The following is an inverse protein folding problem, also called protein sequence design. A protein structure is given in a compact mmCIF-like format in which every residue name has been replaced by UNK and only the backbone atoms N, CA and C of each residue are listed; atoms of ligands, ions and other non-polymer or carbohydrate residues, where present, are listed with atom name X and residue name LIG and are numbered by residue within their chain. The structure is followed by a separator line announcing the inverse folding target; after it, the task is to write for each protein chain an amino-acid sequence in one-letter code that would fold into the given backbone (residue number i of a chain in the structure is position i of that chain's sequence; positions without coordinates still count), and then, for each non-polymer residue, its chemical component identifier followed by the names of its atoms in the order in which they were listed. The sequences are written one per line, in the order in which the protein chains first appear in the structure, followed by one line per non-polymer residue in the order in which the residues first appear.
data_IF_695679001451
#
_entry.id   IF_695679001451
#
_cell.length_a   1.000
_cell.length_b   1.000
_cell.length_c   1.000
_cell.angle_alpha   90.00
_cell.angle_beta   90.00
_cell.angle_gamma   90.00
#
_symmetry.space_group_name_H-M   'P 1'
#
loop_
_entity.id
_entity.type
_entity.pdbx_description
1 polymer ?
#
# COMPACT_ATOMS: atom_id res chain seq x y z
N UNK A 1 7.02 -31.20 73.39
CA UNK A 1 7.56 -29.89 73.13
C UNK A 1 7.88 -29.66 72.24
N UNK A 2 9.04 -30.23 71.35
CA UNK A 2 8.77 -30.10 69.83
C UNK A 2 7.89 -30.31 68.39
N UNK A 3 7.05 -30.76 69.35
CA UNK A 3 5.48 -30.78 67.99
C UNK A 3 4.88 -29.54 67.72
N UNK A 4 4.45 -28.85 69.28
CA UNK A 4 4.02 -27.83 69.19
C UNK A 4 5.25 -26.28 68.46
N UNK A 5 6.42 -26.41 68.66
CA UNK A 5 7.10 -25.25 67.84
C UNK A 5 7.09 -25.43 66.74
N UNK A 6 6.93 -26.95 65.71
CA UNK A 6 6.20 -26.84 64.90
C UNK A 6 5.26 -26.46 63.90
N UNK A 7 4.44 -26.08 64.88
CA UNK A 7 2.82 -25.75 64.17
C UNK A 7 2.73 -24.22 64.76
N UNK A 8 4.03 -23.62 65.59
CA UNK A 8 3.42 -22.13 65.51
C UNK A 8 4.77 -21.48 64.71
N UNK A 9 5.65 -22.53 64.48
CA UNK A 9 6.55 -21.75 62.86
C UNK A 9 6.02 -21.91 61.57
N UNK A 10 4.91 -23.12 61.40
CA UNK A 10 3.72 -23.10 60.28
C UNK A 10 3.21 -21.98 60.14
N UNK A 11 2.06 -21.77 61.21
CA UNK A 11 1.00 -20.55 61.55
C UNK A 11 2.00 -18.83 61.12
N UNK A 12 3.21 -18.66 61.69
CA UNK A 12 3.87 -17.65 61.17
C UNK A 12 4.03 -17.88 60.32
N UNK A 13 4.59 -18.96 59.47
CA UNK A 13 4.76 -18.48 57.49
C UNK A 13 3.69 -18.54 57.15
N UNK A 14 2.93 -19.23 57.24
CA UNK A 14 1.43 -18.74 56.86
C UNK A 14 0.77 -17.42 56.60
N UNK A 15 1.10 -17.03 58.07
CA UNK A 15 0.52 -15.68 58.51
C UNK A 15 1.50 -14.49 57.41
N UNK A 16 2.97 -14.82 57.59
CA UNK A 16 3.83 -14.28 56.12
C UNK A 16 2.84 -14.44 54.75
N UNK A 17 2.79 -15.60 54.29
CA UNK A 17 2.49 -15.51 53.23
C UNK A 17 1.34 -14.96 53.07
N UNK A 18 0.12 -14.96 54.00
CA UNK A 18 -0.88 -14.25 53.42
C UNK A 18 -0.94 -12.75 53.41
N UNK A 19 -0.17 -11.95 54.30
CA UNK A 19 0.43 -10.74 53.84
C UNK A 19 0.72 -10.53 53.17
N UNK A 20 1.56 -10.98 52.27
CA UNK A 20 2.47 -11.15 50.79
C UNK A 20 1.66 -10.96 50.05
N UNK A 21 0.79 -11.67 49.87
CA UNK A 21 -0.32 -12.04 49.21
C UNK A 21 -1.31 -11.05 48.97
N UNK A 22 -2.00 -10.35 50.15
CA UNK A 22 -2.65 -9.15 50.64
C UNK A 22 -1.50 -7.37 50.19
N UNK A 23 -1.00 -7.59 49.99
CA UNK A 23 0.10 -6.61 49.95
C UNK A 23 0.69 -6.54 48.20
N UNK A 24 0.67 -8.12 47.74
CA UNK A 24 0.81 -8.10 45.97
C UNK A 24 -0.68 -7.79 45.66
N UNK A 25 -1.71 -8.38 46.14
CA UNK A 25 -3.14 -7.59 45.95
C UNK A 25 -3.79 -6.02 45.73
N UNK A 26 -2.96 -5.69 47.06
CA UNK A 26 -2.81 -4.30 46.73
C UNK A 26 -1.97 -3.73 45.78
N UNK A 27 -1.06 -4.20 45.54
CA UNK A 27 -0.06 -3.74 44.47
C UNK A 27 -0.51 -3.76 43.71
N UNK A 28 -0.96 -4.68 42.69
CA UNK A 28 -1.51 -4.89 41.68
C UNK A 28 -2.66 -4.06 41.55
N UNK A 29 -3.88 -4.17 42.99
CA UNK A 29 -5.22 -3.18 42.79
C UNK A 29 -4.54 -1.49 42.67
N UNK A 30 -3.26 -0.75 43.52
CA UNK A 30 -2.96 0.56 43.47
C UNK A 30 -2.16 0.50 42.24
N UNK A 31 -1.45 -0.22 41.68
CA UNK A 31 -0.46 -0.34 40.42
C UNK A 31 -1.66 0.03 39.27
N UNK A 32 -3.16 0.53 39.63
CA UNK A 32 -3.15 0.83 37.91
C UNK A 32 -1.48 1.46 37.20
N UNK A 33 -1.65 0.91 36.03
CA UNK A 33 -0.72 1.66 35.37
C UNK A 33 -1.55 2.74 34.57
N UNK A 34 -0.97 4.26 34.90
CA UNK A 34 -2.02 5.18 34.67
C UNK A 34 -2.61 5.34 33.48
N UNK A 35 -4.13 4.28 33.40
CA UNK A 35 -4.80 4.36 32.09
C UNK A 35 -5.60 5.46 31.72
N UNK A 36 -5.43 6.29 32.73
CA UNK A 36 -6.59 7.48 32.91
C UNK A 36 -5.85 8.57 32.82
N UNK A 37 -4.59 8.48 32.29
CA UNK A 37 -3.63 9.18 31.26
C UNK A 37 -4.01 9.40 29.77
N UNK A 38 -4.25 7.59 29.42
CA UNK A 38 -4.28 7.30 28.07
C UNK A 38 -5.69 7.81 27.50
N UNK A 39 -6.66 9.08 28.26
CA UNK A 39 -8.40 9.40 27.82
C UNK A 39 -7.75 10.64 27.02
N UNK A 40 -6.96 11.27 26.96
CA UNK A 40 -6.20 12.66 26.25
C UNK A 40 -5.38 12.11 25.23
N UNK A 41 -6.74 11.85 24.36
CA UNK A 41 -6.53 11.54 22.87
C UNK A 41 -5.24 12.64 22.42
N UNK A 42 -4.07 11.53 22.26
CA UNK A 42 -3.16 11.80 21.05
C UNK A 42 -4.24 12.54 20.31
N UNK A 43 -4.39 13.91 19.69
CA UNK A 43 -4.20 14.69 18.81
C UNK A 43 -3.05 14.18 17.45
N UNK A 44 -2.92 13.04 16.97
CA UNK A 44 -2.40 13.18 15.67
C UNK A 44 -2.63 14.37 15.10
N UNK A 45 -1.37 15.31 14.35
CA UNK A 45 -1.69 16.24 13.70
C UNK A 45 -2.25 15.54 12.67
N UNK A 46 -3.21 15.76 12.13
CA UNK A 46 -4.43 15.86 10.92
C UNK A 46 -2.94 16.52 9.96
N UNK A 47 -1.96 16.17 9.29
CA UNK A 47 -1.48 17.15 8.36
C UNK A 47 -2.30 16.52 7.29
N UNK A 48 -2.82 17.53 6.24
CA UNK A 48 -3.25 17.24 5.22
C UNK A 48 -2.11 17.17 4.44
N UNK A 49 -2.28 15.82 3.62
CA UNK A 49 -0.74 15.33 2.74
C UNK A 49 -0.96 16.54 1.41
N UNK A 50 0.35 16.26 1.96
CA UNK A 50 1.38 17.64 0.37
C UNK A 50 0.90 17.11 -0.69
N UNK A 51 0.85 17.83 -1.26
CA UNK A 51 0.55 17.17 -3.27
C UNK A 51 2.14 15.99 -3.88
N UNK A 52 3.22 16.53 -2.67
CA UNK A 52 4.49 15.81 -3.11
C UNK A 52 4.54 14.08 -2.55
N UNK A 53 3.82 14.21 -1.06
CA UNK A 53 3.62 13.13 -0.23
C UNK A 53 2.33 12.04 -1.51
N UNK A 54 1.23 12.89 -1.76
CA UNK A 54 0.22 11.53 -2.69
C UNK A 54 1.35 11.52 -4.00
N UNK A 55 2.49 12.27 -4.67
CA UNK A 55 2.84 11.53 -5.67
C UNK A 55 3.59 10.30 -5.09
N UNK A 56 3.85 10.35 -4.39
CA UNK A 56 4.60 9.21 -3.74
C UNK A 56 4.31 7.91 -3.37
N UNK A 57 3.15 8.06 -2.91
CA UNK A 57 2.32 7.11 -2.23
C UNK A 57 1.25 6.43 -3.39
N UNK A 58 0.31 7.66 -4.05
CA UNK A 58 -0.72 7.03 -4.54
C UNK A 58 -0.36 6.98 -6.06
N UNK A 59 0.58 6.25 -6.42
CA UNK A 59 0.80 5.78 -7.78
C UNK A 59 0.15 4.89 -8.70
N UNK A 60 -0.06 4.91 -9.63
CA UNK A 60 -0.64 4.46 -10.08
C UNK A 60 -0.57 3.02 -10.35
N UNK A 61 -1.43 2.04 -11.02
CA UNK A 61 -1.53 1.01 -11.37
C UNK A 61 -0.24 1.05 -12.51
N UNK A 62 -1.20 1.48 -13.66
CA UNK A 62 -0.98 1.76 -15.16
C UNK A 62 -1.88 3.02 -15.67
N UNK A 63 -0.71 3.05 -17.05
CA UNK A 63 -1.72 4.42 -17.88
C UNK A 63 -1.84 3.46 -19.24
N UNK A 64 -3.10 3.76 -19.58
CA UNK A 64 -3.43 2.97 -21.16
C UNK A 64 -3.80 3.53 -22.30
N UNK A 65 -3.52 3.72 -23.43
CA UNK A 65 -4.18 4.55 -24.35
C UNK A 65 -5.10 4.14 -25.65
N UNK A 66 -6.92 4.36 -25.40
CA UNK A 66 -7.48 3.48 -26.28
C UNK A 66 -7.54 4.60 -27.12
N UNK A 67 -7.36 4.01 -28.59
CA UNK A 67 -7.30 4.79 -29.75
C UNK A 67 -8.69 5.09 -30.43
N UNK A 68 -8.69 6.02 -31.22
CA UNK A 68 -10.12 6.12 -31.82
C UNK A 68 -10.47 4.71 -32.74
N UNK A 69 -11.86 4.74 -32.97
CA UNK A 69 -12.21 3.10 -33.07
C UNK A 69 -11.97 2.02 -32.52
N UNK A 70 -11.11 2.27 -31.82
CA UNK A 70 -10.83 0.77 -30.93
C UNK A 70 -12.08 -0.03 -29.88
N UNK A 71 -12.34 -1.06 -30.04
CA UNK A 71 -13.35 -1.48 -29.61
C UNK A 71 -13.01 -1.57 -28.19
N UNK A 72 -14.12 -1.41 -27.12
CA UNK A 72 -14.10 -2.04 -25.55
C UNK A 72 -14.24 -3.76 -25.86
N UNK A 73 -13.08 -4.60 -25.69
CA UNK A 73 -13.67 -5.93 -25.38
C UNK A 73 -14.58 -6.18 -24.02
N UNK A 74 -15.11 -7.50 -24.06
CA UNK A 74 -16.27 -7.55 -23.10
C UNK A 74 -15.67 -8.17 -21.74
N UNK A 75 -15.65 -7.40 -20.85
CA UNK A 75 -14.77 -8.78 -19.36
C UNK A 75 -15.97 -9.76 -19.13
N UNK A 76 -14.96 -11.16 -19.66
CA UNK A 76 -15.59 -12.69 -18.97
C UNK A 76 -15.18 -12.60 -17.70
N UNK A 77 -16.17 -12.56 -17.22
CA UNK A 77 -16.56 -13.40 -15.66
C UNK A 77 -16.26 -14.55 -15.46
N UNK A 78 -15.35 -14.80 -14.36
CA UNK A 78 -14.56 -15.86 -13.61
C UNK A 78 -13.79 -16.98 -15.10
N UNK A 79 -12.97 -16.15 -15.90
CA UNK A 79 -11.79 -16.27 -17.28
C UNK A 79 -11.01 -15.42 -16.80
N UNK A 80 -9.98 -15.80 -17.16
CA UNK A 80 -8.39 -14.88 -17.62
C UNK A 80 -7.85 -15.00 -18.91
N UNK A 81 -8.69 -14.19 -19.98
CA UNK A 81 -8.19 -14.66 -21.42
C UNK A 81 -7.65 -13.46 -22.09
N UNK A 82 -6.50 -13.61 -22.68
CA UNK A 82 -6.55 -12.15 -23.94
C UNK A 82 -7.40 -11.92 -24.64
N UNK A 83 -7.08 -10.37 -23.96
CA UNK A 83 -8.57 -10.16 -25.34
C UNK A 83 -7.95 -8.87 -26.30
N UNK A 84 -6.74 -8.07 -25.71
CA UNK A 84 -6.30 -7.30 -26.83
C UNK A 84 -4.36 -7.14 -26.58
N UNK A 85 -3.62 -7.09 -27.39
CA UNK A 85 -2.08 -6.22 -26.98
C UNK A 85 -2.50 -4.14 -27.44
N UNK A 86 -2.20 -3.74 -26.11
CA UNK A 86 -2.24 -2.61 -26.19
C UNK A 86 -1.20 -1.91 -26.27
N UNK A 87 -0.97 -0.02 -25.92
CA UNK A 87 -0.24 0.53 -25.54
C UNK A 87 -0.12 0.91 -24.24
N UNK A 88 0.42 1.17 -23.43
CA UNK A 88 0.44 0.90 -21.73
C UNK A 88 1.78 1.55 -21.18
N UNK A 89 1.82 2.12 -20.20
CA UNK A 89 2.69 2.59 -19.13
C UNK A 89 2.68 2.06 -17.79
N UNK A 90 3.58 1.28 -17.26
CA UNK A 90 3.52 0.59 -15.80
C UNK A 90 5.24 0.94 -15.26
N UNK A 91 5.57 1.37 -15.63
CA UNK A 91 6.83 2.50 -14.98
C UNK A 91 6.61 3.22 -13.91
N UNK A 92 6.43 3.14 -12.80
CA UNK A 92 6.19 4.05 -11.50
C UNK A 92 6.81 5.25 -11.32
N UNK A 93 8.18 5.62 -12.10
CA UNK A 93 8.64 6.83 -12.10
C UNK A 93 8.10 7.80 -13.42
N UNK A 94 7.69 6.87 -14.11
CA UNK A 94 6.82 7.55 -15.50
C UNK A 94 5.68 7.94 -14.51
N UNK A 95 4.65 6.80 -14.47
CA UNK A 95 3.41 7.35 -13.79
C UNK A 95 3.38 8.06 -12.92
N UNK A 96 4.19 8.13 -11.98
CA UNK A 96 4.44 9.25 -11.15
C UNK A 96 4.78 10.83 -11.79
N UNK A 97 5.42 11.08 -12.69
CA UNK A 97 5.62 12.18 -13.99
C UNK A 97 4.41 12.32 -14.25
N UNK A 98 3.82 11.62 -14.67
CA UNK A 98 2.49 11.62 -15.59
C UNK A 98 1.04 12.43 -14.21
N UNK A 99 1.43 11.51 -13.54
CA UNK A 99 0.26 12.45 -12.26
C UNK A 99 0.90 13.59 -12.19
N UNK A 100 2.09 14.38 -11.96
CA UNK A 100 2.95 15.39 -11.85
C UNK A 100 2.29 16.65 -12.58
N UNK A 101 2.50 16.39 -14.39
CA UNK A 101 1.71 16.83 -15.39
C UNK A 101 0.25 17.76 -15.03
N UNK A 102 -0.29 16.15 -14.53
CA UNK A 102 -1.73 16.37 -14.25
C UNK A 102 -1.91 17.56 -13.25
N UNK A 103 -1.51 17.03 -11.98
CA UNK A 103 -1.39 17.86 -10.77
C UNK A 103 -0.96 19.70 -11.05
N UNK A 104 -0.12 19.95 -11.69
CA UNK A 104 0.79 21.10 -12.12
C UNK A 104 -0.19 21.98 -12.57
N UNK A 105 -1.47 21.49 -12.99
CA UNK A 105 -2.49 22.42 -13.81
C UNK A 105 -3.48 22.69 -12.85
N UNK A 106 -3.88 24.05 -12.75
CA UNK A 106 -5.39 24.72 -11.82
C UNK A 106 -6.35 23.97 -12.60
N UNK A 107 -7.34 23.66 -11.56
CA UNK A 107 -8.77 23.49 -11.59
C UNK A 107 -9.55 24.66 -11.45
N UNK A 108 -10.91 25.20 -12.56
CA UNK A 108 -10.85 25.85 -12.47
C UNK A 108 -13.19 25.55 -12.10
N UNK A 109 -13.17 24.76 -12.02
CA UNK A 109 -14.48 23.73 -11.75
C UNK A 109 -13.87 22.64 -11.78
N UNK A 110 -15.14 21.94 -10.57
CA UNK A 110 -15.56 20.91 -10.49
C UNK A 110 -17.00 20.42 -10.19
N UNK A 111 -17.71 19.15 -10.91
CA UNK A 111 -18.57 18.77 -11.01
C UNK A 111 -19.21 17.39 -10.79
N UNK A 112 -19.86 16.82 -9.77
CA UNK A 112 -20.34 15.40 -9.72
C UNK A 112 -21.52 14.96 -11.05
N UNK A 113 -21.56 13.97 -12.12
CA UNK A 113 -22.00 13.96 -12.91
C UNK A 113 -22.75 12.81 -12.40
N UNK A 114 -24.38 12.38 -12.68
CA UNK A 114 -25.50 11.37 -12.74
C UNK A 114 -25.18 11.34 -14.17
N UNK A 115 -24.54 10.68 -14.51
CA UNK A 115 -24.43 10.12 -15.54
C UNK A 115 -23.35 8.68 -15.76
N UNK A 116 -23.62 7.81 -16.68
CA UNK A 116 -22.53 7.01 -17.05
C UNK A 116 -21.67 7.13 -17.71
N UNK A 117 -20.24 6.74 -17.42
CA UNK A 117 -19.11 8.03 -18.09
C UNK A 117 -18.92 6.82 -19.62
N UNK A 118 -19.71 5.95 -19.80
CA UNK A 118 -19.98 5.06 -20.89
C UNK A 118 -19.95 6.30 -22.13
N UNK A 119 -21.16 6.96 -21.99
CA UNK A 119 -21.84 8.14 -22.19
C UNK A 119 -21.27 8.84 -23.13
N UNK A 120 -19.58 9.16 -22.59
CA UNK A 120 -19.08 9.96 -22.64
C UNK A 120 -17.31 9.47 -23.53
N UNK A 121 -17.15 8.42 -22.79
CA UNK A 121 -15.92 7.59 -23.22
C UNK A 121 -16.21 6.56 -24.79
N UNK A 122 -17.09 7.38 -25.29
CA UNK A 122 -17.76 6.20 -26.66
C UNK A 122 -16.34 5.82 -27.41
N UNK A 123 -16.69 4.90 -28.05
CA UNK A 123 -15.23 4.13 -28.95
C UNK A 123 -14.73 4.63 -30.00
N UNK A 124 -15.52 5.80 -30.59
CA UNK A 124 -15.20 7.07 -31.37
C UNK A 124 -13.72 7.92 -30.58
N UNK A 125 -13.88 8.04 -29.59
CA UNK A 125 -13.24 9.29 -28.76
C UNK A 125 -11.55 8.35 -28.56
N UNK A 126 -10.51 8.97 -29.06
CA UNK A 126 -9.00 8.84 -28.29
C UNK A 126 -9.03 8.78 -26.84
N UNK A 127 -8.69 8.17 -25.96
CA UNK A 127 -8.84 8.48 -24.70
C UNK A 127 -7.56 7.58 -23.56
N UNK A 128 -6.58 8.53 -22.82
CA UNK A 128 -5.82 8.11 -21.77
C UNK A 128 -6.57 7.86 -20.56
N UNK A 129 -6.21 6.57 -20.32
CA UNK A 129 -6.65 6.03 -19.16
C UNK A 129 -5.56 5.89 -17.78
N UNK A 130 -6.14 6.30 -16.75
CA UNK A 130 -5.04 6.27 -15.39
C UNK A 130 -5.79 5.32 -14.46
N UNK A 131 -5.20 4.21 -14.73
CA UNK A 131 -5.69 2.75 -13.41
C UNK A 131 -5.10 2.91 -12.04
N UNK A 132 -6.08 2.88 -11.25
CA UNK A 132 -5.82 2.49 -9.84
C UNK A 132 -5.85 1.03 -9.17
N UNK A 133 -5.03 0.80 -8.37
CA UNK A 133 -5.14 -1.06 -8.18
C UNK A 133 -6.52 -1.60 -7.31
N UNK A 134 -6.44 0.08 -6.27
CA UNK A 134 -7.59 0.02 -4.96
C UNK A 134 -8.41 1.44 -5.68
N UNK A 135 -9.70 1.52 -4.71
CA UNK A 135 -10.44 2.42 -5.13
C UNK A 135 -10.29 3.21 -3.65
N UNK A 136 -9.73 4.83 -4.49
CA UNK A 136 -9.33 5.74 -3.53
C UNK A 136 -11.34 6.82 -3.60
N UNK A 137 -11.00 7.49 -2.65
CA UNK A 137 -11.75 8.96 -2.83
C UNK A 137 -11.40 10.20 -3.42
N UNK A 138 -11.94 10.61 -3.95
CA UNK A 138 -11.57 11.95 -4.55
C UNK A 138 -11.40 13.14 -3.54
N UNK A 139 -11.49 12.94 -2.23
CA UNK A 139 -11.53 13.84 -1.42
C UNK A 139 -10.23 13.35 -0.81
N UNK A 140 -9.38 12.38 -1.08
CA UNK A 140 -7.86 12.34 -0.51
C UNK A 140 -7.00 13.07 -1.70
N UNK A 141 -7.15 12.67 -2.84
CA UNK A 141 -6.28 13.41 -4.76
C UNK A 141 -7.07 14.72 -4.42
N UNK A 142 -7.67 15.56 -3.32
CA UNK A 142 -8.17 17.24 -3.64
C UNK A 142 -6.68 17.85 -3.96
N UNK A 143 -5.78 17.84 -2.82
CA UNK A 143 -4.36 18.60 -3.12
C UNK A 143 -3.87 18.30 -5.09
N UNK A 144 -4.13 17.09 -5.57
CA UNK A 144 -3.32 17.17 -6.69
C UNK A 144 -4.29 17.68 -7.47
N UNK A 145 -5.45 17.83 -7.51
CA UNK A 145 -6.41 18.34 -9.00
C UNK A 145 -7.60 19.49 -8.33
N UNK A 146 -7.54 19.69 -7.25
CA UNK A 146 -8.26 20.64 -6.92
C UNK A 146 -7.92 22.01 -6.12
N UNK A 147 -6.45 22.14 -6.89
CA UNK A 147 -6.25 23.92 -6.48
C UNK A 147 -7.24 25.03 -6.28
N UNK A 148 -7.53 25.62 -5.64
CA UNK A 148 -8.07 26.64 -5.25
C UNK A 148 -10.25 27.04 -5.17
N UNK A 149 -10.37 25.48 -4.94
CA UNK A 149 -11.74 25.09 -5.01
C UNK A 149 -11.82 24.69 -3.39
N UNK A 150 -12.95 25.55 -2.78
CA UNK A 150 -13.28 24.71 -1.41
C UNK A 150 -14.63 23.36 -1.48
N UNK A 151 -14.36 22.88 -2.60
CA UNK A 151 -15.54 21.11 -3.10
C UNK A 151 -15.40 20.35 -1.69
N UNK A 152 -16.29 19.97 -1.05
CA UNK A 152 -16.28 18.99 -0.69
C UNK A 152 -16.83 17.90 -1.20
N UNK A 153 -16.13 17.91 -2.24
CA UNK A 153 -16.95 16.70 -3.06
C UNK A 153 -15.98 15.13 -2.88
N UNK A 154 -16.97 14.20 -2.55
CA UNK A 154 -16.38 12.58 -2.30
C UNK A 154 -17.24 12.26 -2.99
N UNK A 155 -16.14 11.36 -4.02
CA UNK A 155 -16.63 10.51 -5.12
C UNK A 155 -15.56 9.52 -4.89
N UNK A 156 -15.90 8.11 -4.90
CA UNK A 156 -14.82 6.81 -5.29
C UNK A 156 -14.74 7.05 -6.57
N UNK A 157 -13.36 6.49 -6.63
CA UNK A 157 -12.90 6.23 -7.82
C UNK A 157 -11.84 5.42 -8.06
N UNK A 158 -11.64 4.63 -9.06
CA UNK A 158 -10.12 3.63 -9.35
C UNK A 158 -9.80 4.35 -10.91
N UNK A 159 -10.25 5.04 -11.55
CA UNK A 159 -10.11 5.49 -12.95
C UNK A 159 -10.15 6.85 -13.50
N UNK A 160 -8.59 7.29 -13.81
CA UNK A 160 -9.07 8.73 -14.46
C UNK A 160 -9.12 8.78 -15.73
N UNK A 161 -9.78 9.36 -16.23
CA UNK A 161 -10.04 9.79 -17.98
C UNK A 161 -9.11 10.79 -18.23
N UNK A 162 -8.48 10.48 -19.43
CA UNK A 162 -8.48 12.17 -20.12
C UNK A 162 -9.08 12.11 -22.00
N UNK A 163 -9.60 12.60 -22.38
CA UNK A 163 -10.29 12.53 -23.80
C UNK A 163 -9.62 13.77 -24.81
N UNK A 164 -9.28 12.90 -26.01
CA UNK A 164 -8.75 13.79 -27.03
C UNK A 164 -9.99 15.14 -27.07
N UNK A 165 -10.85 15.09 -27.18
CA UNK A 165 -11.91 16.08 -27.51
C UNK A 165 -12.60 17.26 -26.75
N UNK A 166 -11.96 16.77 -24.99
CA UNK A 166 -12.09 17.40 -23.96
C UNK A 166 -10.60 17.86 -23.48
N UNK A 167 -9.48 18.40 -24.17
CA UNK A 167 -8.22 18.40 -23.73
C UNK A 167 -7.99 19.17 -22.45
N UNK A 168 -8.72 19.94 -21.50
CA UNK A 168 -8.83 20.44 -20.08
C UNK A 168 -9.42 20.26 -18.94
N UNK A 169 -10.21 18.57 -19.65
CA UNK A 169 -10.74 17.95 -18.99
C UNK A 169 -10.45 16.72 -18.08
N UNK A 170 -10.61 16.26 -17.07
CA UNK A 170 -10.32 14.72 -16.26
C UNK A 170 -11.87 14.08 -15.82
N UNK A 171 -11.46 13.03 -15.56
CA UNK A 171 -12.85 12.37 -15.12
C UNK A 171 -12.35 11.38 -14.17
N UNK A 172 -12.90 11.55 -12.72
CA UNK A 172 -12.17 10.37 -11.66
C UNK A 172 -13.90 9.98 -12.13
N UNK A 173 -13.91 8.50 -12.12
CA UNK A 173 -15.07 7.39 -11.87
C UNK A 173 -14.50 5.71 -11.09
N UNK A 174 -15.54 5.04 -10.94
CA UNK A 174 -15.49 3.43 -10.23
C UNK A 174 -16.60 2.91 -11.42
N UNK A 175 -15.21 2.36 -12.11
CA UNK A 175 -15.99 1.11 -12.76
C UNK A 175 -17.14 0.56 -12.25
N UNK A 176 -18.54 0.66 -13.35
CA UNK A 176 -20.31 0.23 -12.56
C UNK A 176 -20.74 0.94 -12.16
N UNK A 177 -19.84 2.45 -11.54
CA UNK A 177 -20.82 3.61 -11.05
C UNK A 177 -21.72 4.69 -11.80
N UNK A 178 -22.63 5.06 -11.58
CA UNK A 178 -23.66 5.94 -12.66
C UNK A 178 -23.02 7.22 -12.53
N UNK A 179 -21.83 7.93 -11.45
CA UNK A 179 -21.86 8.80 -11.22
C UNK A 179 -20.13 8.92 -11.75
N UNK A 180 -19.64 10.26 -11.88
CA UNK A 180 -18.55 10.44 -12.41
C UNK A 180 -18.24 11.74 -11.67
N UNK A 181 -16.39 12.08 -11.61
CA UNK A 181 -16.40 13.40 -11.43
C UNK A 181 -15.68 14.29 -12.72
N UNK A 182 -16.48 15.20 -12.94
CA UNK A 182 -15.52 16.25 -13.65
C UNK A 182 -14.95 17.12 -13.28
N UNK A 183 -13.41 17.02 -13.47
CA UNK A 183 -12.91 18.43 -13.47
C UNK A 183 -12.51 19.42 -15.11
N UNK A 184 -12.52 20.84 -14.65
CA UNK A 184 -12.26 21.79 -15.41
C UNK A 184 -10.92 22.16 -15.48
N UNK A 185 -9.95 22.48 -16.32
CA UNK A 185 -8.72 22.45 -15.98
C UNK A 185 -8.69 23.89 -17.24
N UNK A 186 -7.62 24.79 -16.15
CA UNK A 186 -6.99 26.12 -17.26
C UNK A 186 -6.77 26.09 -18.64
N UNK A 187 -5.64 24.67 -18.22
CA UNK A 187 -4.73 24.24 -19.30
C UNK A 187 -5.37 22.99 -20.25
N UNK A 188 -4.90 23.18 -21.35
CA UNK A 188 -5.06 21.85 -22.62
C UNK A 188 -4.35 20.88 -21.87
N UNK A 189 -4.57 19.98 -21.29
CA UNK A 189 -3.40 18.51 -20.64
C UNK A 189 -3.41 17.57 -21.13
N UNK A 190 -4.23 17.19 -21.92
CA UNK A 190 -4.48 16.08 -22.90
C UNK A 190 -2.87 15.80 -23.63
N UNK A 191 -2.67 17.19 -24.32
CA UNK A 191 -1.95 17.07 -25.58
C UNK A 191 -0.26 16.40 -24.74
N UNK A 192 -0.19 17.70 -23.52
CA UNK A 192 0.95 17.27 -22.58
C UNK A 192 1.33 15.53 -21.85
N UNK A 193 0.11 14.86 -21.50
CA UNK A 193 0.09 13.56 -20.92
C UNK A 193 0.24 12.96 -22.00
N UNK A 194 -0.22 12.59 -23.48
CA UNK A 194 -0.01 12.09 -24.76
C UNK A 194 0.98 11.91 -25.16
N UNK A 195 2.06 13.19 -25.21
CA UNK A 195 3.31 13.04 -25.79
C UNK A 195 4.18 12.52 -24.84
N UNK A 196 3.98 13.01 -23.36
CA UNK A 196 4.98 11.79 -22.58
C UNK A 196 4.48 10.43 -22.48
N UNK A 197 3.49 9.98 -22.82
CA UNK A 197 2.86 8.46 -23.02
C UNK A 197 3.52 7.96 -24.15
N UNK A 198 3.66 8.79 -25.70
CA UNK A 198 4.00 8.21 -26.34
C UNK A 198 5.46 7.96 -26.30
N UNK A 199 6.02 8.80 -25.84
CA UNK A 199 7.89 8.60 -25.52
C UNK A 199 8.34 7.20 -24.68
N UNK A 200 7.34 7.21 -23.82
CA UNK A 200 7.58 6.01 -22.47
C UNK A 200 6.65 4.85 -22.52
N UNK A 201 5.72 4.82 -23.57
CA UNK A 201 4.75 3.22 -23.67
C UNK A 201 5.60 2.29 -24.25
N UNK A 202 4.95 1.30 -23.75
CA UNK A 202 5.58 -0.27 -24.11
C UNK A 202 4.53 -1.15 -24.37
N UNK A 203 4.43 -1.82 -25.26
CA UNK A 203 3.47 -2.86 -25.45
C UNK A 203 2.82 -4.05 -24.35
N UNK A 204 1.55 -4.58 -23.89
CA UNK A 204 1.48 -5.11 -23.09
C UNK A 204 0.01 -5.76 -23.83
N UNK A 205 0.07 -6.93 -23.23
CA UNK A 205 -1.17 -7.92 -23.68
C UNK A 205 -1.79 -8.01 -22.29
N UNK A 206 -3.44 -7.38 -23.23
CA UNK A 206 -4.43 -7.44 -21.85
C UNK A 206 -5.13 -8.56 -21.61
N UNK A 207 -5.27 -8.96 -20.40
CA UNK A 207 -6.38 -9.74 -19.83
C UNK A 207 -7.90 -8.94 -19.16
N UNK A 208 -8.61 -10.25 -19.70
CA UNK A 208 -10.10 -9.89 -18.89
C UNK A 208 -9.42 -10.99 -17.63
N UNK A 209 -9.42 -10.43 -16.43
CA UNK A 209 -9.57 -11.59 -15.28
C UNK A 209 -10.98 -10.76 -14.43
N UNK A 210 -11.74 -11.54 -14.51
CA UNK A 210 -12.92 -11.19 -13.38
C UNK A 210 -13.67 -9.86 -13.80
N UNK A 211 -13.36 -8.86 -13.26
CA UNK A 211 -14.73 -7.84 -13.70
C UNK A 211 -13.29 -6.56 -13.87
N UNK A 212 -12.08 -6.99 -13.95
CA UNK A 212 -10.89 -5.96 -14.44
C UNK A 212 -10.26 -6.31 -15.48
N UNK A 213 -9.51 -5.42 -16.46
CA UNK A 213 -8.33 -5.85 -16.86
C UNK A 213 -6.86 -5.57 -16.64
N UNK A 214 -6.29 -6.26 -16.57
CA UNK A 214 -4.79 -6.26 -16.28
C UNK A 214 -3.83 -6.63 -17.39
N UNK A 215 -2.88 -5.90 -17.27
CA UNK A 215 -1.86 -5.64 -18.42
C UNK A 215 -0.38 -6.29 -18.27
N UNK A 216 -0.15 -7.41 -19.11
CA UNK A 216 0.84 -8.59 -18.53
C UNK A 216 2.33 -8.12 -20.35
N UNK A 217 3.30 -7.95 -19.26
CA UNK A 217 4.08 -8.40 -20.26
C UNK A 217 4.27 -9.76 -21.50
N UNK A 218 4.77 -9.60 -22.45
CA UNK A 218 4.68 -10.91 -23.49
C UNK A 218 5.88 -11.24 -23.35
N UNK A 219 7.30 -10.84 -23.72
CA UNK A 219 8.51 -10.89 -23.52
C UNK A 219 9.40 -10.93 -22.47
N UNK A 220 9.99 -12.03 -22.51
CA UNK A 220 11.11 -12.27 -21.26
C UNK A 220 12.13 -11.32 -20.92
N UNK A 221 12.47 -10.24 -22.11
CA UNK A 221 13.69 -9.13 -22.21
C UNK A 221 14.19 -8.58 -21.04
N UNK A 222 13.26 -8.57 -19.78
CA UNK A 222 13.53 -7.61 -18.59
C UNK A 222 14.01 -8.53 -17.50
N UNK A 223 14.60 -9.54 -18.15
CA UNK A 223 14.81 -10.73 -16.37
C UNK A 223 16.06 -10.44 -15.72
N UNK A 224 16.45 -9.30 -15.31
CA UNK A 224 17.38 -8.70 -14.88
C UNK A 224 17.43 -8.75 -12.88
N UNK A 225 18.60 -9.57 -12.36
CA UNK A 225 18.12 -9.15 -11.02
C UNK A 225 18.95 -7.67 -10.48
N UNK A 226 18.45 -7.01 -9.92
CA UNK A 226 19.03 -5.68 -9.36
C UNK A 226 19.24 -5.80 -8.25
N UNK A 227 20.68 -5.20 -7.89
CA UNK A 227 21.37 -5.28 -6.39
C UNK A 227 21.43 -3.74 -6.07
N UNK A 228 20.96 -3.09 -4.53
CA UNK A 228 21.29 -1.98 -4.38
C UNK A 228 21.42 -2.29 -2.57
N UNK A 229 21.88 -1.23 -2.11
CA UNK A 229 22.90 -1.29 -0.79
C UNK A 229 21.82 -0.87 0.27
N UNK A 230 21.82 -1.11 1.65
CA UNK A 230 20.84 -0.97 2.27
C UNK A 230 21.17 0.62 3.18
N UNK A 231 20.35 1.00 3.91
CA UNK A 231 20.17 1.56 4.88
C UNK A 231 19.33 1.01 6.25
N UNK A 232 19.78 1.53 7.65
CA UNK A 232 19.19 1.02 8.55
C UNK A 232 18.05 2.09 8.76
N UNK A 233 17.30 2.01 9.31
CA UNK A 233 16.09 3.35 9.64
C UNK A 233 16.87 3.53 11.35
N UNK A 234 16.99 4.35 11.54
CA UNK A 234 17.38 5.36 12.79
C UNK A 234 16.05 5.16 13.75
N UNK A 235 16.19 4.29 14.61
CA UNK A 235 14.73 4.21 15.33
C UNK A 235 14.70 5.51 16.56
N UNK A 236 15.83 6.25 16.41
CA UNK A 236 15.77 7.34 17.94
C UNK A 236 15.41 8.67 16.93
N UNK A 237 16.17 8.64 15.64
CA UNK A 237 15.45 9.53 14.94
C UNK A 237 14.20 9.62 14.23
N UNK A 238 13.29 8.82 14.05
CA UNK A 238 12.21 7.93 13.72
C UNK A 238 11.39 8.47 15.09
N UNK A 239 11.49 7.69 15.88
CA UNK A 239 11.10 8.55 17.28
C UNK A 239 10.80 9.80 17.42
N UNK A 240 11.52 10.53 17.22
CA UNK A 240 11.45 12.03 17.17
C UNK A 240 10.92 12.77 16.60
N UNK A 241 10.38 12.00 15.33
CA UNK A 241 9.46 12.49 14.08
C UNK A 241 7.87 11.95 14.54
N UNK A 242 8.22 10.73 14.87
CA UNK A 242 6.81 10.12 15.12
C UNK A 242 5.95 10.96 16.14
N UNK A 243 6.50 10.71 17.35
CA UNK A 243 6.41 11.32 18.67
C UNK A 243 5.83 12.98 18.98
N UNK A 244 4.64 12.98 19.39
CA UNK A 244 4.26 14.96 19.57
C UNK A 244 5.48 15.20 20.72
N UNK A 245 5.34 14.18 21.81
CA UNK A 245 5.99 14.90 22.99
C UNK A 245 7.32 14.31 22.91
N UNK A 246 8.53 15.12 22.48
CA UNK A 246 9.58 14.75 22.08
C UNK A 246 10.76 14.86 23.70
N UNK A 247 9.87 15.87 24.60
CA UNK A 247 10.77 15.62 25.87
C UNK A 247 10.51 14.64 26.75
N UNK A 248 8.93 13.69 26.52
CA UNK A 248 8.71 12.26 27.15
C UNK A 248 9.59 11.44 26.53
N UNK A 249 10.29 10.88 25.95
CA UNK A 249 10.72 10.12 24.89
C UNK A 249 11.61 9.19 26.16
N UNK A 250 11.31 8.18 25.79
CA UNK A 250 12.71 7.13 27.08
C UNK A 250 13.16 6.20 25.81
N UNK A 251 14.20 5.73 26.15
CA UNK A 251 14.59 4.38 25.28
C UNK A 251 14.41 3.71 26.20
N UNK A 252 14.13 2.77 26.17
CA UNK A 252 13.86 1.60 26.89
C UNK A 252 14.87 0.55 26.87
N UNK A 253 15.07 0.34 25.35
CA UNK A 253 16.65 -0.53 25.27
C UNK A 253 17.07 0.22 23.39
N UNK A 254 18.22 0.00 23.18
CA UNK A 254 18.63 0.06 21.40
C UNK A 254 17.40 -0.23 20.73
N UNK A 255 16.33 -0.93 21.15
CA UNK A 255 15.36 -1.98 20.26
C UNK A 255 14.00 -1.30 19.98
N UNK A 256 13.62 -0.29 21.45
CA UNK A 256 12.68 0.32 21.52
C UNK A 256 12.96 2.03 22.16
N UNK A 257 11.92 2.17 21.90
CA UNK A 257 11.61 3.88 22.56
C UNK A 257 9.73 4.34 22.24
N UNK A 258 9.66 5.13 23.37
CA UNK A 258 8.25 5.48 23.97
C UNK A 258 8.04 6.47 24.64
N UNK A 259 7.14 7.43 24.03
CA UNK A 259 6.66 8.91 24.93
C UNK A 259 5.73 8.40 25.97
N UNK A 260 5.23 7.16 26.39
CA UNK A 260 4.37 7.02 27.56
C UNK A 260 3.32 6.01 26.59
N UNK A 261 2.77 6.95 25.65
CA UNK A 261 1.60 6.88 24.64
C UNK A 261 1.87 5.41 23.65
N UNK A 262 2.30 5.82 22.64
CA UNK A 262 3.27 5.05 22.16
C UNK A 262 4.41 4.10 22.14
N UNK A 263 4.61 3.36 21.28
CA UNK A 263 6.18 2.22 21.28
C UNK A 263 6.02 2.19 20.11
N UNK A 264 7.16 2.53 19.99
CA UNK A 264 8.33 1.88 18.58
C UNK A 264 9.11 1.42 19.09
N UNK A 265 9.41 -0.39 18.44
CA UNK A 265 9.97 -1.27 18.43
C UNK A 265 10.85 -1.59 17.06
N UNK A 266 11.93 -2.05 17.51
CA UNK A 266 12.67 -3.10 16.19
C UNK A 266 12.50 -4.35 16.61
N UNK A 267 11.72 -5.33 15.86
CA UNK A 267 11.57 -6.80 15.72
C UNK A 267 11.89 -7.49 14.82
N UNK A 268 12.91 -8.14 14.97
CA UNK A 268 13.42 -9.03 13.51
C UNK A 268 14.25 -7.64 12.89
N UNK A 269 13.04 -7.90 11.32
CA UNK A 269 13.70 -6.99 10.70
C UNK A 269 12.40 -6.21 10.02
N UNK A 270 11.63 -5.56 11.16
CA UNK A 270 10.91 -4.15 11.04
C UNK A 270 10.44 -3.87 12.19
N UNK A 271 10.14 -2.51 11.78
CA UNK A 271 9.80 -1.41 13.12
C UNK A 271 8.09 -2.03 13.09
N UNK A 272 7.65 -1.96 14.61
CA UNK A 272 6.38 -2.06 14.77
C UNK A 272 6.13 -0.50 15.80
N UNK A 273 5.35 0.42 15.00
CA UNK A 273 4.89 1.09 16.23
C UNK A 273 3.12 0.63 16.57
N UNK A 274 3.18 0.74 17.74
CA UNK A 274 1.72 0.54 18.59
C UNK A 274 1.54 1.68 19.35
N UNK A 275 0.13 2.09 19.07
CA UNK A 275 -0.42 3.12 19.95
C UNK A 275 -1.88 2.38 20.82
N UNK A 276 -1.43 1.96 21.84
CA UNK A 276 -2.31 1.39 22.89
C UNK A 276 -3.80 1.75 22.82
N UNK A 277 -3.92 3.49 23.32
CA UNK A 277 -4.77 4.08 23.84
C UNK A 277 -6.02 4.28 21.98
N UNK A 278 -5.52 4.11 21.38
CA UNK A 278 -6.31 3.83 20.29
C UNK A 278 -6.84 2.07 19.84
N UNK A 279 -6.52 1.47 21.08
CA UNK A 279 -7.12 -0.24 20.62
C UNK A 279 -8.81 0.02 21.56
N UNK A 280 -9.37 -0.71 20.79
CA UNK A 280 -10.99 -0.97 20.80
C UNK A 280 -11.47 0.23 19.94
N UNK A 281 -10.76 1.25 18.93
CA UNK A 281 -11.72 1.90 18.26
C UNK A 281 -12.76 1.55 17.46
N UNK A 282 -13.88 2.20 16.76
CA UNK A 282 -14.79 1.52 15.72
C UNK A 282 -13.23 2.02 14.10
N UNK A 283 -14.44 0.89 13.46
CA UNK A 283 -13.86 0.48 12.16
C UNK A 283 -13.83 2.22 11.76
N UNK A 284 -12.62 2.00 10.69
CA UNK A 284 -12.99 3.48 9.91
C UNK A 284 -12.90 3.30 8.49
N UNK A 285 -13.26 4.59 7.65
CA UNK A 285 -13.53 4.13 6.40
C UNK A 285 -11.92 4.12 5.43
N UNK A 286 -11.82 3.66 4.16
CA UNK A 286 -10.35 3.22 3.70
C UNK A 286 -9.75 4.58 3.06
N UNK A 287 -10.72 5.62 3.14
CA UNK A 287 -9.82 6.67 3.19
C UNK A 287 -9.19 7.91 4.29
N UNK A 288 -10.05 7.39 5.25
CA UNK A 288 -9.43 8.28 6.66
C UNK A 288 -8.04 6.86 6.66
N UNK A 289 -8.11 5.91 6.58
CA UNK A 289 -6.95 4.64 6.97
C UNK A 289 -5.76 5.14 6.15
N UNK A 290 -6.24 5.20 4.94
CA UNK A 290 -5.02 5.77 3.66
C UNK A 290 -4.38 6.75 4.37
N UNK A 291 -4.90 8.22 4.91
CA UNK A 291 -4.90 9.47 4.96
C UNK A 291 -3.86 9.40 6.52
N UNK A 292 -4.28 8.65 7.40
CA UNK A 292 -3.51 8.56 8.75
C UNK A 292 -2.41 7.79 8.18
N UNK A 293 -2.38 6.73 7.55
CA UNK A 293 -0.98 5.98 7.21
C UNK A 293 0.23 6.57 6.00
N UNK A 294 -0.30 7.45 5.58
CA UNK A 294 0.69 8.74 4.59
C UNK A 294 1.21 9.43 5.48
N UNK A 295 0.31 10.07 6.39
CA UNK A 295 1.05 11.19 7.41
C UNK A 295 1.86 10.81 8.47
N UNK A 296 1.72 9.34 8.74
CA UNK A 296 2.37 9.03 9.33
C UNK A 296 4.10 8.33 8.57
N UNK A 297 3.82 8.18 7.14
CA UNK A 297 5.19 7.76 6.56
C UNK A 297 5.93 9.28 5.68
N UNK A 298 5.11 10.40 5.89
CA UNK A 298 5.42 11.56 5.38
C UNK A 298 6.85 12.33 6.81
N UNK A 299 6.89 11.67 8.06
CA UNK A 299 7.33 12.36 8.80
C UNK A 299 9.03 11.58 8.98
N UNK A 300 9.30 10.88 7.74
CA UNK A 300 10.85 10.46 7.26
C UNK A 300 10.79 9.67 7.59
N UNK A 301 9.96 8.42 7.48
CA UNK A 301 10.24 6.77 7.48
C UNK A 301 10.76 6.29 6.11
N UNK A 302 9.89 6.85 5.18
CA UNK A 302 10.63 6.58 3.61
C UNK A 302 11.58 6.48 2.46
N UNK A 303 12.04 7.65 3.25
CA UNK A 303 13.22 7.90 1.91
C UNK A 303 13.12 8.32 0.69
N UNK A 304 14.22 7.81 -0.19
CA UNK A 304 13.62 8.00 -1.45
C UNK A 304 13.10 6.86 -2.17
N UNK A 305 12.72 5.39 -1.26
CA UNK A 305 12.10 4.30 -1.43
C UNK A 305 10.12 4.45 -1.90
N UNK A 306 9.85 4.11 -3.24
CA UNK A 306 8.46 4.23 -3.51
C UNK A 306 7.90 3.40 -3.36
N UNK A 307 6.77 3.32 -3.07
CA UNK A 307 5.31 2.43 -2.10
C UNK A 307 4.20 2.95 -3.09
N UNK A 308 3.68 2.11 -3.34
CA UNK A 308 2.40 1.75 -3.78
C UNK A 308 1.30 1.44 -3.18
N UNK A 309 -0.16 2.02 -2.89
CA UNK A 309 -0.92 1.55 -2.19
C UNK A 309 -1.36 0.64 -3.08
N UNK A 310 -1.45 -0.84 -2.64
CA UNK A 310 -2.20 -2.58 -2.98
C UNK A 310 -3.34 -2.70 -2.35
N UNK A 311 -3.18 -2.75 -1.09
CA UNK A 311 -5.16 -2.45 -0.70
C UNK A 311 -5.23 -1.96 0.84
N UNK A 312 -6.72 -1.34 0.49
CA UNK A 312 -7.24 -0.69 1.57
C UNK A 312 -8.07 -0.87 1.42
N UNK A 313 -8.82 -1.38 2.64
CA UNK A 313 -9.80 -2.05 3.32
C UNK A 313 -10.35 -0.88 4.59
N UNK A 314 -11.71 -1.22 5.04
CA UNK A 314 -11.71 -0.64 6.49
C UNK A 314 -10.81 -0.86 8.05
N UNK A 315 -10.02 0.15 8.10
CA UNK A 315 -9.42 0.17 9.18
C UNK A 315 -7.45 -0.60 8.90
N UNK A 316 -7.68 -0.76 7.10
CA UNK A 316 -6.28 -1.58 6.85
C UNK A 316 -5.73 -1.12 5.65
N UNK A 317 -4.58 -0.89 5.97
CA UNK A 317 -3.98 -0.04 4.41
C UNK A 317 -2.65 -1.16 4.44
N UNK A 318 -2.24 -1.97 2.81
CA UNK A 318 -1.19 -2.20 2.30
C UNK A 318 -0.32 -1.51 1.57
N UNK A 319 1.03 -0.74 1.86
CA UNK A 319 1.73 -0.53 0.95
C UNK A 319 2.85 -0.60 0.40
N UNK A 320 3.00 -1.46 -0.70
CA UNK A 320 3.63 -2.58 -1.32
C UNK A 320 5.28 -1.40 -1.96
N UNK A 321 6.26 -2.14 -1.77
CA UNK A 321 7.83 -1.25 -2.65
C UNK A 321 7.50 -1.47 -3.74
N UNK A 322 7.23 -0.32 -4.43
CA UNK A 322 7.54 -0.27 -5.83
C UNK A 322 9.06 -0.30 -6.82
N UNK A 323 8.79 -1.17 -7.49
CA UNK A 323 10.70 -1.32 -8.42
C UNK A 323 10.35 -1.48 -9.95
N UNK A 324 10.84 -0.32 -10.44
CA UNK A 324 10.28 -0.60 -11.97
C UNK A 324 8.92 -0.31 -12.41
N UNK A 325 8.44 -1.35 -13.02
CA UNK A 325 7.05 -1.60 -13.75
C UNK A 325 6.63 -2.41 -12.86
N UNK A 326 6.37 -2.74 -11.53
CA UNK A 326 6.00 -3.76 -10.74
C UNK A 326 6.22 -3.34 -9.27
N UNK A 327 5.33 -4.38 -8.65
CA UNK A 327 5.90 -4.28 -6.79
C UNK A 327 6.86 -5.13 -6.06
N UNK A 328 7.36 -5.12 -5.11
CA UNK A 328 8.57 -5.92 -4.75
C UNK A 328 8.01 -6.76 -3.51
N UNK A 329 8.05 -7.99 -3.13
CA UNK A 329 7.69 -8.67 -1.69
C UNK A 329 8.63 -9.18 -1.13
N UNK A 330 8.63 -9.11 0.02
CA UNK A 330 9.79 -10.04 0.61
C UNK A 330 9.02 -11.21 2.09
N UNK A 331 10.01 -12.49 1.85
CA UNK A 331 9.30 -12.89 2.98
C UNK A 331 9.97 -12.96 4.51
N UNK A 332 10.90 -11.79 4.56
CA UNK A 332 11.38 -11.11 5.75
C UNK A 332 10.93 -10.05 5.96
N UNK A 333 9.49 -9.23 5.21
CA UNK A 333 9.01 -8.38 5.46
C UNK A 333 9.96 -6.91 4.82
N UNK A 334 10.48 -7.07 4.47
CA UNK A 334 11.43 -5.99 3.94
C UNK A 334 10.44 -5.26 2.38
N UNK A 335 9.51 -4.97 2.02
CA UNK A 335 8.85 -4.65 0.72
C UNK A 335 7.70 -4.18 1.17
N UNK A 336 6.73 -4.20 2.45
CA UNK A 336 5.57 -4.03 2.99
C UNK A 336 5.71 -3.12 4.00
N UNK A 337 4.73 -1.87 3.51
CA UNK A 337 4.23 -1.19 4.65
C UNK A 337 2.57 -1.50 5.11
N UNK A 338 2.23 -1.97 6.34
CA UNK A 338 1.10 -2.55 7.08
C UNK A 338 0.68 -1.53 8.08
N UNK A 339 -0.89 -0.89 7.82
CA UNK A 339 -0.93 -0.35 9.03
C UNK A 339 -2.20 -0.46 9.56
N UNK A 340 -2.74 -0.37 10.44
CA UNK A 340 -4.35 -0.85 11.40
C UNK A 340 -4.89 0.02 11.81
N UNK A 341 -5.43 0.90 11.37
CA UNK A 341 -6.52 1.95 11.84
C UNK A 341 -8.02 1.84 12.38
N UNK A 342 -8.33 2.86 12.95
CA UNK A 342 -9.58 3.37 13.55
C UNK A 342 -9.69 4.71 14.03
N UNK A 343 -11.42 4.35 14.50
CA UNK A 343 -11.42 6.05 14.80
C UNK A 343 -10.61 6.67 15.23
N UNK A 344 -9.48 6.56 16.47
CA UNK A 344 -8.56 7.04 17.22
C UNK A 344 -7.53 7.14 16.59
N UNK A 345 -7.37 7.02 15.43
CA UNK A 345 -6.00 6.78 14.61
C UNK A 345 -5.39 5.68 14.15
N UNK A 346 -4.49 5.53 14.10
CA UNK A 346 -3.21 4.32 14.05
C UNK A 346 -3.04 3.64 14.92
N UNK A 347 -3.27 2.05 15.16
CA UNK A 347 -3.54 1.13 16.72
C UNK A 347 -1.91 0.85 16.16
N UNK A 348 -1.88 0.46 15.00
CA UNK A 348 -0.57 -0.89 14.68
C UNK A 348 -0.38 -0.35 13.38
N UNK A 349 1.16 -0.33 13.04
CA UNK A 349 1.43 0.06 11.91
C UNK A 349 3.09 -0.68 12.11
N UNK A 350 3.47 -1.75 11.02
CA UNK A 350 4.73 -2.26 10.66
C UNK A 350 5.16 -2.26 9.21
N UNK A 351 6.87 -1.69 9.33
CA UNK A 351 7.39 -1.34 8.35
C UNK A 351 8.81 -2.12 8.32
N UNK A 352 9.50 -1.94 7.28
CA UNK A 352 11.21 -2.52 7.05
C UNK A 352 12.09 -1.62 7.99
N UNK A 353 12.71 -2.05 8.58
CA UNK A 353 14.13 -2.24 9.23
C UNK A 353 15.18 -1.61 8.92
N UNK A 354 15.32 -2.20 7.26
CA UNK A 354 15.95 -1.67 6.27
C UNK A 354 15.33 -1.20 5.32
N UNK A 355 15.53 0.08 4.63
CA UNK A 355 15.37 0.45 3.30
C UNK A 355 16.51 0.12 2.34
N UNK A 356 15.97 0.50 1.17
CA UNK A 356 16.45 0.29 -0.03
C UNK A 356 16.85 1.76 -0.45
N UNK A 357 18.51 2.08 -0.97
CA UNK A 357 19.29 3.18 -1.06
C UNK A 357 19.92 3.46 -2.66
N UNK A 358 20.90 3.08 -2.54
CA UNK A 358 21.97 3.31 -3.97
C UNK A 358 21.75 1.78 -4.94
N UNK A 359 21.71 2.44 -6.47
CA UNK A 359 22.01 0.96 -7.07
C UNK A 359 23.43 0.56 -6.84
N UNK A 360 23.71 -0.98 -7.02
CA UNK A 360 25.08 -1.56 -7.23
C UNK A 360 25.13 -1.95 -8.53
N UNK A 361 24.28 -3.02 -9.04
CA UNK A 361 24.39 -2.90 -10.81
C UNK A 361 23.24 -4.13 -10.90
N UNK A 362 23.26 -4.49 -11.84
CA UNK A 362 22.26 -5.20 -12.47
C UNK A 362 23.13 -6.30 -13.14
N UNK A 363 22.01 -7.49 -13.63
CA UNK A 363 23.41 -8.98 -13.54
C UNK A 363 21.87 -9.59 -15.00
N UNK A 364 22.03 -10.52 -15.59
CA UNK A 364 21.25 -11.45 -16.26
C UNK A 364 21.00 -12.50 -15.26
N UNK A 365 19.56 -12.60 -15.53
CA UNK A 365 18.79 -14.13 -14.38
C UNK A 365 19.11 -15.13 -15.09
N UNK A 366 20.62 -15.63 -15.35
CA UNK A 366 20.49 -16.98 -16.20
C UNK A 366 20.11 -17.97 -15.36
N UNK A 367 20.10 -18.16 -14.14
CA UNK A 367 19.88 -19.08 -13.37
C UNK A 367 17.68 -19.23 -13.22
N UNK A 368 17.70 -17.66 -13.06
CA UNK A 368 15.75 -18.35 -12.59
C UNK A 368 15.26 -17.53 -14.00
N UNK A 369 15.09 -18.33 -14.92
CA UNK A 369 13.75 -18.90 -15.53
C UNK A 369 12.51 -18.22 -15.22
N UNK A 370 11.83 -17.11 -15.05
CA UNK A 370 10.76 -16.85 -15.14
C UNK A 370 9.82 -17.83 -15.82
N UNK A 371 8.51 -17.54 -14.91
CA UNK A 371 7.56 -19.06 -16.17
C UNK A 371 7.01 -17.42 -16.72
N UNK A 372 6.63 -18.43 -18.39
CA UNK A 372 6.62 -17.43 -19.19
C UNK A 372 5.02 -17.17 -18.87
N UNK A 373 4.76 -16.08 -19.19
CA UNK A 373 3.30 -15.19 -19.07
C UNK A 373 1.82 -16.37 -19.50
N UNK A 374 2.24 -16.86 -20.66
CA UNK A 374 0.98 -17.86 -21.14
C UNK A 374 1.03 -18.93 -20.43
N UNK A 375 1.98 -19.62 -19.38
CA UNK A 375 2.09 -20.57 -18.80
C UNK A 375 1.95 -20.53 -17.43
N UNK A 376 2.15 -19.03 -16.89
CA UNK A 376 1.33 -18.83 -15.72
C UNK A 376 -0.29 -18.71 -16.01
N UNK A 377 -0.57 -18.36 -16.99
CA UNK A 377 -2.24 -18.16 -16.77
C UNK A 377 -2.91 -19.31 -17.64
N UNK A 378 -2.54 -20.36 -18.30
CA UNK A 378 -2.81 -21.14 -18.35
C UNK A 378 -2.94 -22.36 -17.02
N UNK A 379 -2.25 -22.29 -15.85
CA UNK A 379 -2.06 -23.09 -14.84
C UNK A 379 -2.78 -22.80 -14.29
N UNK A 380 -2.96 -21.27 -13.94
CA UNK A 380 -4.03 -20.32 -13.10
C UNK A 380 -5.79 -21.21 -13.49
N UNK A 381 -5.88 -20.59 -14.83
CA UNK A 381 -7.17 -21.47 -15.68
C UNK A 381 -7.59 -22.61 -14.62
N UNK A 382 -6.55 -24.08 -15.00
CA UNK A 382 -6.60 -25.27 -14.91
C UNK A 382 -6.87 -25.62 -13.35
N UNK A 383 -6.18 -24.56 -12.65
CA UNK A 383 -6.29 -24.89 -11.26
C UNK A 383 -6.38 -24.48 -10.18
N UNK A 384 -7.01 -23.06 -10.88
CA UNK A 384 -7.65 -22.25 -9.48
C UNK A 384 -8.94 -22.16 -9.15
N UNK A 385 -9.07 -21.37 -8.49
CA UNK A 385 -11.00 -21.24 -8.47
C UNK A 385 -10.47 -19.84 -9.17
N UNK A 386 -11.10 -18.97 -9.96
CA UNK A 386 -10.68 -17.55 -10.68
C UNK A 386 -11.31 -16.73 -9.95
N UNK A 387 -12.70 -16.78 -9.23
CA UNK A 387 -13.34 -16.02 -8.65
C UNK A 387 -12.35 -15.77 -7.52
N UNK A 388 -11.28 -16.12 -6.96
CA UNK A 388 -10.77 -16.03 -5.77
C UNK A 388 -8.97 -15.13 -5.81
N UNK A 389 -9.06 -15.08 -7.81
CA UNK A 389 -8.13 -14.36 -8.20
C UNK A 389 -8.21 -12.96 -7.94
N UNK A 390 -7.86 -11.87 -7.41
CA UNK A 390 -8.10 -10.16 -8.07
C UNK A 390 -6.98 -9.81 -8.31
N UNK A 391 -5.67 -10.19 -8.70
CA UNK A 391 -4.71 -9.84 -9.55
C UNK A 391 -3.78 -11.11 -10.11
N UNK A 392 -2.89 -10.40 -11.11
CA UNK A 392 -1.48 -11.29 -11.34
C UNK A 392 -0.55 -10.24 -11.88
N UNK A 393 0.65 -10.53 -11.29
CA UNK A 393 1.59 -9.45 -11.50
C UNK A 393 2.94 -10.20 -11.72
N UNK A 394 3.91 -10.00 -12.39
CA UNK A 394 5.26 -10.32 -12.60
C UNK A 394 6.22 -8.66 -11.71
N UNK A 395 6.58 -9.28 -10.69
CA UNK A 395 6.39 -8.54 -8.93
C UNK A 395 8.29 -9.04 -9.27
N UNK A 396 8.83 -8.77 -8.08
CA UNK A 396 10.25 -9.04 -7.63
C UNK A 396 10.10 -9.63 -6.53
N UNK A 397 10.82 -10.62 -5.82
CA UNK A 397 10.80 -10.93 -4.81
C UNK A 397 12.41 -10.03 -4.34
N UNK A 398 12.33 -9.80 -3.01
CA UNK A 398 13.04 -8.81 -2.29
C UNK A 398 13.80 -9.58 -1.44
N UNK A 399 14.99 -9.85 -1.50
CA UNK A 399 15.75 -10.80 -0.86
C UNK A 399 17.12 -10.00 -0.08
N UNK A 400 17.47 -10.18 1.29
CA UNK A 400 18.45 -9.53 1.66
C UNK A 400 19.43 -10.36 1.99
N UNK A 401 20.90 -9.92 1.20
CA UNK A 401 21.99 -10.15 1.27
C UNK A 401 22.88 -10.03 2.93
N UNK A 402 22.79 -10.61 3.54
CA UNK A 402 23.89 -10.33 4.70
C UNK A 402 25.17 -9.83 4.54
N UNK A 403 25.77 -10.40 3.95
CA UNK A 403 27.40 -10.73 3.79
C UNK A 403 27.80 -9.62 2.85
N UNK A 404 26.79 -8.81 2.08
CA UNK A 404 26.95 -7.79 1.13
C UNK A 404 26.17 -6.42 1.43
N UNK A 405 25.35 -6.58 3.14
CA UNK A 405 24.55 -5.63 3.48
C UNK A 405 24.06 -4.78 2.30
N UNK A 406 22.96 -5.57 1.01
CA UNK A 406 22.46 -5.53 0.30
C UNK A 406 21.22 -6.17 0.01
N UNK A 407 20.20 -5.34 -0.80
CA UNK A 407 19.29 -6.42 -1.26
C UNK A 407 19.13 -7.04 -2.95
N UNK A 408 19.12 -7.83 -3.43
CA UNK A 408 18.76 -7.99 -4.94
C UNK A 408 16.84 -8.21 -5.13
N UNK A 409 16.84 -7.60 -6.11
CA UNK A 409 15.40 -7.49 -6.73
C UNK A 409 15.18 -8.86 -7.85
N UNK A 410 14.97 -9.78 -7.71
CA UNK A 410 15.01 -11.00 -7.76
C UNK A 410 13.57 -11.60 -8.43
N UNK A 411 13.03 -11.02 -10.57
CA UNK A 411 12.00 -11.13 -11.11
C UNK A 411 10.75 -12.74 -10.19
N UNK A 412 9.87 -12.57 -9.80
CA UNK A 412 8.57 -13.43 -9.91
C UNK A 412 7.30 -13.58 -9.88
N UNK A 413 6.57 -13.96 -10.13
CA UNK A 413 5.05 -14.00 -10.45
C UNK A 413 4.58 -14.32 -8.97
N UNK A 414 3.27 -13.32 -8.84
CA UNK A 414 2.63 -13.57 -8.07
C UNK A 414 1.32 -13.33 -8.12
N UNK A 415 0.41 -14.20 -7.51
CA UNK A 415 -1.30 -13.96 -7.73
C UNK A 415 -1.68 -13.35 -6.67
N UNK A 416 -2.86 -12.67 -6.37
CA UNK A 416 -3.60 -11.94 -5.44
C UNK A 416 -4.83 -12.45 -5.48
N UNK A 417 -4.98 -13.98 -4.32
CA UNK A 417 -5.85 -14.43 -3.84
C UNK A 417 -6.13 -14.29 -2.62
N UNK A 418 -7.37 -14.31 -2.31
CA UNK A 418 -8.19 -13.89 -1.28
C UNK A 418 -7.88 -12.90 -0.41
N UNK A 419 -7.10 -11.66 -1.45
CA UNK A 419 -6.64 -10.02 -1.43
C UNK A 419 -5.49 -10.09 -0.77
N UNK A 420 -4.83 -11.09 -1.37
CA UNK A 420 -3.08 -11.52 -0.90
C UNK A 420 -2.10 -11.87 -1.33
N UNK A 421 -1.52 -11.30 -1.88
CA UNK A 421 -0.54 -11.36 -2.55
C UNK A 421 0.65 -13.37 -2.41
N UNK A 422 0.21 -14.19 -2.51
CA UNK A 422 1.02 -15.41 -2.75
C UNK A 422 1.74 -15.31 -3.78
N UNK A 423 3.36 -15.84 -3.62
CA UNK A 423 3.97 -16.44 -5.28
C UNK A 423 3.42 -17.39 -5.91
N UNK A 424 3.78 -17.31 -7.12
CA UNK A 424 3.57 -18.37 -7.83
C UNK A 424 3.62 -19.72 -7.56
N UNK A 425 5.30 -19.49 -7.14
CA UNK A 425 6.03 -21.00 -7.12
C UNK A 425 5.34 -21.28 -5.64
N UNK A 426 4.77 -20.67 -5.01
CA UNK A 426 4.30 -21.24 -3.35
C UNK A 426 2.73 -21.88 -3.79
N UNK A 427 2.20 -20.73 -4.30
CA UNK A 427 1.02 -21.30 -5.13
C UNK A 427 0.24 -23.13 -5.80
N UNK A 428 1.74 -22.99 -6.64
CA UNK A 428 1.69 -24.43 -7.01
C UNK A 428 1.79 -25.33 -5.89
N UNK A 429 2.62 -25.22 -4.78
CA UNK A 429 3.53 -26.16 -3.83
C UNK A 429 2.29 -26.40 -2.98
N UNK A 430 1.60 -25.63 -2.49
CA UNK A 430 -0.26 -25.56 -1.92
C UNK A 430 -1.15 -26.73 -2.47
N UNK A 431 -1.38 -26.10 -4.48
CA UNK A 431 -2.31 -26.89 -4.93
C UNK A 431 -1.21 -28.57 -5.21
N UNK A 432 -0.32 -28.74 -5.33
CA UNK A 432 0.47 -29.75 -5.57
C UNK A 432 -0.28 -30.97 -4.11
N UNK A 433 0.04 -30.29 -2.77
CA UNK A 433 0.34 -30.78 -1.68
C UNK A 433 -1.49 -30.93 -1.29
N UNK A 434 -2.46 -30.29 -2.07
CA UNK A 434 -3.50 -31.09 -1.70
C UNK A 434 -3.83 -29.69 -0.54
N UNK A 435 -3.60 -28.50 -0.16
CA UNK A 435 -4.06 -27.96 1.07
C UNK A 435 -4.78 -27.21 0.43
N UNK A 436 -5.59 -26.74 0.99
CA UNK A 436 -6.97 -25.71 0.91
C UNK A 436 -6.49 -24.15 1.10
N UNK A 437 -6.26 -23.30 -0.13
CA UNK A 437 -5.74 -21.66 -0.54
C UNK A 437 -6.35 -21.05 0.43
#
# INVERSE_FOLDING_TARGET
MKRKRKETVKSVVLGILVLMSLTLSYLIITYQPAYEIFTKRSTQKSVESDKNSLLNFLIPDSVVKNYEGSREEPIVQNSITKVATVDAIKNKRVLKDLLSIISDSESTESRVRNRNIEDITTNNVEKIMINYQVTLDSALVKPLFFSGENSNISLEFDTIVLLKDRPNMIYLYKKDDKNYLQITLKEEIYGKVNAKFNEKKQNYAKYSLNNKFIYLKESDEDNTIDEYSTEDVNLNKLAKDIFEKKDNLRISSEDEVTDGYGILRSINNRLLYTNPSNEGGKEVEATVAINNTMSFLELGYVGDTNYQLTTALEGITIFQEAHKESIAFSKDGHADIISEDNSSGIYRLTSPKKLTKTYLSSREAELYSVEKTEYVINYLYDRVNLKEISDIVLGYDKIYNKDRNSFSYVPAWYVKYNDRYVSFKKLKEMINKGERL
#
